data_IF_661795007676
#
_entry.id   IF_661795007676
#
_cell.length_a   1.000
_cell.length_b   1.000
_cell.length_c   1.000
_cell.angle_alpha   90.00
_cell.angle_beta   90.00
_cell.angle_gamma   90.00
#
_symmetry.space_group_name_H-M   'P 1'
#
loop_
_entity.id
_entity.type
_entity.pdbx_description
1 polymer ?
#
# COMPACT_ATOMS: atom_id res chain seq x y z
N UNK A 1 4.57 44.24 46.37
CA UNK A 1 3.60 43.64 46.46
C UNK A 1 2.91 43.46 44.79
N UNK A 2 3.42 44.17 43.69
CA UNK A 2 3.14 44.05 42.58
C UNK A 2 3.47 43.18 41.09
N UNK A 3 4.23 42.79 41.40
CA UNK A 3 5.18 41.73 40.72
C UNK A 3 4.94 40.52 41.00
N UNK A 4 4.17 40.43 42.43
CA UNK A 4 3.61 38.71 42.91
C UNK A 4 2.66 38.00 41.87
N UNK A 5 1.78 38.91 41.31
CA UNK A 5 0.25 38.24 40.56
C UNK A 5 1.23 38.46 38.90
N UNK A 6 1.99 39.15 38.77
CA UNK A 6 2.76 38.55 37.35
C UNK A 6 3.52 38.03 37.20
N UNK A 7 3.75 36.99 38.41
CA UNK A 7 4.51 35.98 38.82
C UNK A 7 3.81 34.63 38.58
N UNK A 8 2.58 34.59 38.90
CA UNK A 8 1.69 33.74 38.79
C UNK A 8 0.99 33.57 37.52
N UNK A 9 1.01 34.95 36.82
CA UNK A 9 0.36 34.76 35.51
C UNK A 9 1.12 34.02 34.57
N UNK A 10 2.45 34.21 34.41
CA UNK A 10 3.79 33.77 33.71
C UNK A 10 3.43 31.95 34.41
N UNK A 11 3.56 31.77 35.68
CA UNK A 11 2.90 30.34 35.37
C UNK A 11 1.98 29.47 34.73
N UNK A 12 0.86 30.16 35.15
CA UNK A 12 -0.32 29.52 34.73
C UNK A 12 -0.32 29.02 33.06
N UNK A 13 0.59 30.44 32.17
CA UNK A 13 0.62 29.72 31.03
C UNK A 13 1.66 28.87 30.72
N UNK A 14 2.36 28.02 31.36
CA UNK A 14 3.16 26.99 31.23
C UNK A 14 2.95 25.86 31.54
N UNK A 15 1.95 25.80 32.28
CA UNK A 15 0.62 24.57 32.35
C UNK A 15 -0.17 24.20 31.30
N UNK A 16 -0.42 25.06 30.37
CA UNK A 16 -1.55 25.08 29.05
C UNK A 16 -0.80 24.85 27.98
N UNK A 17 -0.03 23.32 27.98
CA UNK A 17 0.35 22.22 26.74
C UNK A 17 -0.35 20.81 26.96
N UNK A 18 -1.60 20.27 26.62
CA UNK A 18 -1.87 19.28 26.58
C UNK A 18 -2.47 19.16 24.99
N UNK A 19 -1.71 19.20 24.23
CA UNK A 19 -1.92 18.80 23.01
C UNK A 19 -2.01 17.00 22.94
N UNK A 20 -2.75 16.72 23.63
CA UNK A 20 -2.97 14.96 23.09
C UNK A 20 -2.84 14.65 21.95
N UNK A 21 -2.01 13.34 21.58
CA UNK A 21 -1.69 13.25 20.10
C UNK A 21 -2.95 12.44 19.73
N UNK A 22 -3.45 12.13 18.40
CA UNK A 22 -4.41 11.68 18.05
C UNK A 22 -4.53 10.05 18.53
N UNK A 23 -3.28 9.53 18.30
CA UNK A 23 -3.45 8.41 18.48
C UNK A 23 -4.08 7.45 19.97
N UNK A 24 -3.66 8.50 21.31
CA UNK A 24 -3.96 8.49 22.76
C UNK A 24 -6.01 8.69 22.80
N UNK A 25 -6.34 8.92 21.82
CA UNK A 25 -8.11 9.44 22.12
C UNK A 25 -8.11 7.92 21.01
N UNK A 26 -7.48 7.82 20.05
CA UNK A 26 -8.62 6.37 19.82
C UNK A 26 -8.30 5.13 20.49
N UNK A 27 -7.13 5.05 21.54
CA UNK A 27 -6.59 3.93 22.27
C UNK A 27 -6.36 2.48 22.10
N UNK A 28 -5.27 3.14 20.53
CA UNK A 28 -4.70 2.02 19.65
C UNK A 28 -3.60 2.22 20.43
N UNK A 29 -3.32 1.03 21.24
CA UNK A 29 -1.81 0.41 21.88
C UNK A 29 -1.05 -0.51 21.22
N UNK A 30 -0.33 0.05 20.44
CA UNK A 30 0.77 0.38 19.79
C UNK A 30 1.20 -1.63 19.37
N UNK A 31 0.26 -2.05 18.66
CA UNK A 31 0.79 -3.85 18.49
C UNK A 31 2.27 -3.85 18.39
N UNK A 32 2.35 -5.54 18.48
CA UNK A 32 3.87 -6.12 18.38
C UNK A 32 4.14 -5.30 16.78
N UNK A 33 5.46 -4.57 16.52
CA UNK A 33 5.87 -3.94 15.19
C UNK A 33 6.68 -4.93 14.65
N UNK A 34 6.44 -5.54 13.67
CA UNK A 34 7.38 -6.65 13.18
C UNK A 34 7.98 -6.09 11.89
N UNK A 35 9.39 -6.07 11.99
CA UNK A 35 9.95 -5.45 10.89
C UNK A 35 9.79 -5.11 9.63
N UNK A 36 9.28 -4.15 9.12
CA UNK A 36 9.22 -4.00 7.81
C UNK A 36 9.86 -2.42 7.27
N UNK A 37 9.81 -2.56 6.07
CA UNK A 37 10.27 -1.47 5.36
C UNK A 37 9.56 0.05 5.36
N UNK A 38 10.25 0.72 4.79
CA UNK A 38 9.03 1.97 5.18
C UNK A 38 7.92 2.12 4.06
N UNK A 39 6.96 3.09 4.35
CA UNK A 39 5.92 2.89 3.31
C UNK A 39 6.17 3.25 2.52
N UNK A 40 5.89 3.06 1.24
CA UNK A 40 6.21 3.27 -0.30
C UNK A 40 5.17 4.16 -1.15
N UNK A 41 4.92 5.07 -1.86
CA UNK A 41 4.18 6.08 -2.32
C UNK A 41 3.47 4.87 -3.88
N UNK A 42 2.36 4.62 -4.14
CA UNK A 42 1.99 3.86 -5.68
C UNK A 42 1.26 5.73 -6.38
N UNK A 43 1.18 6.17 -5.64
CA UNK A 43 0.93 7.68 -6.74
C UNK A 43 -0.64 7.49 -7.37
N UNK A 44 -0.90 8.22 -8.56
CA UNK A 44 -1.87 7.90 -9.20
C UNK A 44 -1.86 6.53 -10.03
N UNK A 45 -1.75 5.13 -9.39
CA UNK A 45 -1.71 4.08 -10.11
C UNK A 45 -2.34 3.28 -8.86
N UNK A 46 -2.93 2.24 -9.88
CA UNK A 46 -4.14 1.01 -9.86
C UNK A 46 -3.27 -0.32 -9.23
N UNK A 47 -1.73 -0.05 -8.55
CA UNK A 47 -0.78 -1.36 -8.30
C UNK A 47 -0.87 -1.76 -6.85
N UNK A 48 -1.64 -1.14 -5.62
CA UNK A 48 -1.52 -1.21 -4.67
C UNK A 48 -1.22 -3.09 -4.47
N UNK A 49 -1.74 -3.92 -5.35
CA UNK A 49 -1.95 -5.69 -5.06
C UNK A 49 -0.38 -5.53 -5.36
N UNK A 50 0.49 -4.84 -5.81
CA UNK A 50 1.91 -5.20 -6.57
C UNK A 50 2.41 -4.48 -4.98
N UNK A 51 2.41 -3.46 -4.33
CA UNK A 51 3.14 -2.72 -3.36
C UNK A 51 3.06 -3.25 -2.44
N UNK A 52 2.02 -3.94 -1.83
CA UNK A 52 1.34 -4.83 -0.64
C UNK A 52 2.15 -5.84 -0.72
N UNK A 53 1.78 -6.91 -1.82
CA UNK A 53 3.00 -8.16 -2.00
C UNK A 53 4.71 -8.14 -2.07
N UNK A 54 5.25 -6.69 -2.01
CA UNK A 54 6.22 -6.80 -2.16
C UNK A 54 7.02 -6.41 -1.02
N UNK A 55 5.77 -5.45 -0.12
CA UNK A 55 6.32 -5.28 1.11
C UNK A 55 6.38 -6.18 2.18
N UNK A 56 5.44 -7.48 1.68
CA UNK A 56 5.27 -8.62 2.15
C UNK A 56 6.55 -9.55 2.33
N UNK A 57 7.01 -9.07 1.20
CA UNK A 57 8.23 -10.43 0.93
C UNK A 57 9.51 -8.92 0.95
N UNK A 58 9.51 -8.13 1.15
CA UNK A 58 10.67 -7.60 2.12
C UNK A 58 10.62 -7.76 3.66
N UNK A 59 9.14 -7.40 4.01
CA UNK A 59 9.38 -8.09 5.32
C UNK A 59 9.97 -9.40 5.84
N UNK A 60 9.79 -10.27 4.82
CA UNK A 60 9.98 -11.94 5.06
C UNK A 60 11.34 -12.03 4.51
N UNK A 61 12.14 -11.00 4.02
CA UNK A 61 13.51 -11.28 3.68
C UNK A 61 14.23 -10.83 4.84
N UNK A 62 13.51 -9.39 5.98
CA UNK A 62 13.88 -8.75 6.87
C UNK A 62 14.13 -10.19 7.94
N UNK A 63 12.91 -10.35 8.05
CA UNK A 63 12.71 -11.89 8.82
C UNK A 63 13.43 -13.21 8.87
N UNK A 64 14.14 -13.71 7.56
CA UNK A 64 15.09 -14.24 6.94
C UNK A 64 16.62 -13.84 7.13
N UNK A 65 16.87 -12.69 7.83
CA UNK A 65 18.12 -12.14 7.95
C UNK A 65 18.85 -11.70 6.81
N UNK A 66 18.34 -11.44 5.97
CA UNK A 66 18.63 -11.19 4.08
C UNK A 66 18.64 -9.41 3.99
N UNK A 67 18.74 -8.99 5.01
CA UNK A 67 18.07 -7.19 5.12
C UNK A 67 17.84 -6.98 4.63
N UNK A 68 17.81 -5.16 4.74
CA UNK A 68 16.58 -4.28 3.72
C UNK A 68 16.71 -4.13 1.92
N UNK A 69 16.01 -5.15 1.33
CA UNK A 69 15.69 -5.04 0.17
C UNK A 69 14.42 -4.10 -0.21
N UNK A 70 15.04 -3.70 -1.74
CA UNK A 70 14.29 -2.42 -1.94
C UNK A 70 13.68 -3.26 -3.26
N UNK A 71 12.22 -3.79 -3.38
CA UNK A 71 11.80 -4.82 -4.73
C UNK A 71 11.07 -4.07 -5.49
N UNK A 72 11.45 -3.60 -6.97
CA UNK A 72 10.44 -2.79 -7.99
C UNK A 72 9.21 -3.79 -8.01
N UNK A 73 8.14 -2.93 -7.56
CA UNK A 73 6.99 -3.12 -7.79
C UNK A 73 6.50 -3.08 -9.47
N UNK A 74 6.84 -2.26 -9.79
CA UNK A 74 6.74 -1.90 -11.58
C UNK A 74 7.51 -2.87 -12.52
N UNK A 75 7.81 -4.14 -11.66
CA UNK A 75 8.64 -5.16 -12.63
C UNK A 75 7.50 -6.15 -12.64
N UNK A 76 6.26 -6.51 -11.60
CA UNK A 76 5.81 -7.43 -11.35
C UNK A 76 4.65 -7.02 -12.08
N UNK A 77 4.19 -5.37 -11.93
CA UNK A 77 3.08 -5.00 -12.24
C UNK A 77 3.50 -4.86 -13.88
N UNK A 78 4.53 -4.56 -15.04
CA UNK A 78 4.57 -4.53 -16.36
C UNK A 78 4.44 -6.27 -16.93
N UNK A 79 4.61 -7.12 -16.02
CA UNK A 79 4.48 -8.70 -16.97
C UNK A 79 3.27 -8.97 -16.48
N UNK A 80 2.35 -8.76 -15.13
CA UNK A 80 1.11 -8.58 -15.45
C UNK A 80 0.46 -8.13 -16.34
N UNK A 81 0.28 -7.03 -16.48
CA UNK A 81 -0.04 -6.17 -17.93
C UNK A 81 -0.27 -6.49 -19.04
N UNK A 82 1.37 -7.43 -19.45
CA UNK A 82 1.77 -8.03 -20.73
C UNK A 82 0.87 -9.23 -20.24
N UNK A 83 0.41 -9.96 -19.88
CA UNK A 83 -0.07 -11.60 -19.37
C UNK A 83 -1.47 -10.69 -19.93
N UNK A 84 -1.93 -10.10 -19.21
CA UNK A 84 -3.53 -9.45 -19.20
C UNK A 84 -3.62 -9.31 -20.88
N UNK A 85 -2.93 -8.64 -21.81
CA UNK A 85 -2.50 -8.05 -23.01
C UNK A 85 -2.92 -9.25 -23.59
N UNK A 86 -1.96 -9.91 -23.48
CA UNK A 86 -1.55 -11.52 -24.45
C UNK A 86 -3.12 -12.47 -23.95
N UNK A 87 -3.59 -12.77 -23.00
CA UNK A 87 -4.99 -13.19 -22.88
C UNK A 87 -5.93 -12.66 -23.46
N UNK A 88 -6.16 -11.77 -23.44
CA UNK A 88 -7.33 -10.71 -24.05
C UNK A 88 -7.42 -11.14 -25.39
N UNK A 89 -6.38 -10.89 -26.25
CA UNK A 89 -5.84 -11.05 -27.85
C UNK A 89 -6.35 -12.77 -28.00
N UNK A 90 -5.73 -13.84 -27.08
CA UNK A 90 -5.93 -15.24 -27.34
C UNK A 90 -7.77 -15.46 -26.84
N UNK A 91 -8.41 -14.69 -26.46
CA UNK A 91 -9.73 -15.16 -26.01
C UNK A 91 -10.60 -14.46 -27.14
N UNK A 92 -9.87 -13.32 -27.95
CA UNK A 92 -10.76 -12.57 -29.12
C UNK A 92 -10.62 -13.57 -30.10
N UNK A 93 -9.47 -14.27 -30.41
CA UNK A 93 -8.94 -15.06 -31.72
C UNK A 93 -9.84 -16.44 -31.11
N UNK A 94 -9.91 -17.13 -30.42
CA UNK A 94 -10.53 -17.51 -29.62
C UNK A 94 -12.33 -17.96 -30.08
N UNK A 95 -12.79 -16.27 -29.88
CA UNK A 95 -14.56 -16.23 -29.69
C UNK A 95 -14.46 -16.26 -31.45
N UNK A 96 -13.08 -15.56 -32.01
CA UNK A 96 -13.49 -15.60 -33.47
C UNK A 96 -13.76 -16.85 -34.04
N UNK A 97 -12.76 -17.62 -34.15
CA UNK A 97 -12.72 -19.01 -34.52
C UNK A 97 -14.29 -19.98 -34.39
N UNK A 98 -14.48 -19.77 -33.09
CA UNK A 98 -15.87 -20.55 -32.64
C UNK A 98 -16.73 -20.17 -33.40
N UNK A 99 -16.84 -18.58 -33.43
CA UNK A 99 -18.11 -18.18 -34.44
C UNK A 99 -18.30 -18.56 -35.75
N UNK A 100 -16.89 -18.70 -36.47
CA UNK A 100 -16.85 -19.44 -37.78
C UNK A 100 -17.27 -20.68 -37.93
N UNK A 101 -16.25 -21.60 -37.05
CA UNK A 101 -16.63 -22.90 -36.89
C UNK A 101 -18.35 -23.07 -36.57
N UNK A 102 -18.99 -22.78 -35.77
CA UNK A 102 -20.32 -22.70 -35.53
C UNK A 102 -20.79 -22.10 -36.61
N UNK A 103 -20.25 -20.97 -37.16
CA UNK A 103 -21.23 -20.78 -38.82
C UNK A 103 -21.12 -21.91 -39.78
N UNK A 104 -19.59 -22.56 -39.83
CA UNK A 104 -19.92 -23.49 -40.88
C UNK A 104 -20.48 -24.92 -40.47
N UNK A 105 -20.64 -24.91 -38.88
CA UNK A 105 -21.25 -26.38 -38.75
C UNK A 105 -23.15 -26.23 -38.76
N UNK A 106 -23.54 -25.14 -39.24
CA UNK A 106 -24.88 -24.59 -39.14
C UNK A 106 -25.33 -24.82 -40.78
N UNK A 107 -24.11 -24.86 -41.54
CA UNK A 107 -24.37 -24.09 -42.56
C UNK A 107 -24.11 -25.30 -43.56
N UNK A 108 -24.14 -26.48 -43.39
CA UNK A 108 -23.64 -28.02 -44.13
C UNK A 108 -24.74 -29.14 -43.43
#
# INVERSE_FOLDING_TARGET
>A
MKYLSAIGFVFFSVFCNAQKSIIEEIGLDTFQVIGCTPVKDQYMSGTCWSFASNSFFESELIKKGKGNLDLSEMFVARYSMKRKIERHLQLKVETSLLLVVSFMMWFG
#
